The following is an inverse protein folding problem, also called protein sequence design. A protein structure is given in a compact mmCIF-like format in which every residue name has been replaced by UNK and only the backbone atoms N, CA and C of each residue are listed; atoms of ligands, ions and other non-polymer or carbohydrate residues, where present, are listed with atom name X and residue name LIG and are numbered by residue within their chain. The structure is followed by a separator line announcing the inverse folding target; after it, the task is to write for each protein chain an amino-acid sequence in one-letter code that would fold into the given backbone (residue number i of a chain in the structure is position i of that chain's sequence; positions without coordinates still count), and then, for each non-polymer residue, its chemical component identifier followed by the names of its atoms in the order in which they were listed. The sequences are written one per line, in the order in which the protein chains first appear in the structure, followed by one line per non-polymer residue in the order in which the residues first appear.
data_IF_702977212285
#
_entry.id   IF_702977212285
#
_cell.length_a   1.000
_cell.length_b   1.000
_cell.length_c   1.000
_cell.angle_alpha   90.00
_cell.angle_beta   90.00
_cell.angle_gamma   90.00
#
_symmetry.space_group_name_H-M   'P 1'
#
loop_
_entity.id
_entity.type
_entity.pdbx_description
1 polymer ?
#
# COMPACT_ATOMS: atom_id res chain seq x y z
N UNK A 1 -31.62 -9.77 2.62
CA UNK A 1 -31.10 -9.84 1.29
C UNK A 1 -29.65 -10.59 2.12
N UNK A 2 -28.89 -11.45 1.71
CA UNK A 2 -27.65 -11.99 2.31
C UNK A 2 -26.07 -10.75 1.80
N UNK A 3 -25.45 -11.07 2.80
CA UNK A 3 -24.20 -10.44 2.71
C UNK A 3 -23.53 -10.20 1.39
N UNK A 4 -23.51 -11.41 0.77
CA UNK A 4 -22.75 -12.29 -0.51
C UNK A 4 -23.88 -11.57 -1.64
N UNK A 5 -25.06 -11.49 -1.39
CA UNK A 5 -25.94 -10.57 -2.45
C UNK A 5 -25.41 -9.03 -2.44
N UNK A 6 -25.20 -8.55 -1.61
CA UNK A 6 -24.97 -7.32 -1.53
C UNK A 6 -23.56 -7.39 -2.04
N UNK A 7 -22.68 -7.94 -1.81
CA UNK A 7 -21.30 -7.93 -2.37
C UNK A 7 -20.78 -7.93 -3.70
N UNK A 8 -22.48 -9.28 -4.19
CA UNK A 8 -22.13 -8.95 -5.53
C UNK A 8 -22.79 -8.09 -6.73
N UNK A 9 -23.74 -7.35 -6.13
CA UNK A 9 -24.04 -6.08 -6.38
C UNK A 9 -23.34 -4.91 -6.35
N UNK A 10 -23.18 -4.17 -5.37
CA UNK A 10 -22.38 -3.09 -4.89
C UNK A 10 -20.74 -3.56 -4.94
N UNK A 11 -20.05 -4.58 -4.50
CA UNK A 11 -18.27 -3.91 -4.20
C UNK A 11 -18.21 -4.36 -6.06
N UNK A 12 -17.38 -3.67 -6.25
CA UNK A 12 -15.76 -3.91 -7.78
C UNK A 12 -14.77 -4.71 -6.86
N UNK A 13 -14.66 -5.38 -6.71
CA UNK A 13 -13.24 -6.54 -6.66
C UNK A 13 -12.16 -5.81 -7.68
N UNK A 14 -10.73 -5.59 -6.69
CA UNK A 14 -9.60 -5.53 -7.44
C UNK A 14 -9.39 -6.28 -8.62
N UNK A 15 -9.10 -5.86 -9.57
CA UNK A 15 -8.48 -6.70 -11.17
C UNK A 15 -9.66 -7.66 -11.65
N UNK A 16 -11.16 -6.93 -11.22
CA UNK A 16 -12.11 -7.80 -11.98
C UNK A 16 -13.04 -6.60 -13.01
N UNK A 17 -13.86 -7.16 -13.69
CA UNK A 17 -14.80 -6.68 -14.12
C UNK A 17 -16.02 -6.25 -13.19
N UNK A 18 -17.08 -5.26 -13.77
CA UNK A 18 -18.51 -5.09 -12.99
C UNK A 18 -19.23 -5.26 -14.09
N UNK A 19 -20.27 -6.53 -14.28
CA UNK A 19 -20.63 -7.55 -13.47
C UNK A 19 -18.89 -8.32 -12.82
N UNK A 20 -18.72 -8.90 -11.80
CA UNK A 20 -18.19 -9.68 -11.78
C UNK A 20 -18.13 -11.44 -12.88
N UNK A 21 -16.54 -11.39 -12.83
CA UNK A 21 -16.41 -12.87 -14.10
C UNK A 21 -16.26 -13.49 -13.45
N UNK A 22 -14.80 -13.48 -12.02
CA UNK A 22 -14.44 -14.61 -11.31
C UNK A 22 -15.48 -14.74 -9.55
N UNK A 23 -15.63 -15.91 -9.51
CA UNK A 23 -16.26 -16.04 -8.34
C UNK A 23 -15.07 -15.75 -7.14
N UNK A 24 -16.26 -15.23 -6.38
CA UNK A 24 -16.28 -14.88 -5.12
C UNK A 24 -15.74 -15.46 -4.10
N UNK A 25 -15.12 -15.74 -3.34
CA UNK A 25 -15.06 -16.69 -2.51
C UNK A 25 -15.51 -15.88 -0.73
N UNK A 26 -16.97 -16.38 -0.01
CA UNK A 26 -17.00 -16.04 1.11
C UNK A 26 -16.17 -16.61 2.17
N UNK A 27 -15.48 -15.30 2.69
CA UNK A 27 -14.51 -15.75 3.88
C UNK A 27 -15.41 -15.48 5.23
N UNK A 28 -15.48 -16.50 6.18
CA UNK A 28 -15.94 -16.56 7.45
C UNK A 28 -15.00 -16.35 8.42
N UNK A 29 -13.38 -16.72 8.42
CA UNK A 29 -12.41 -15.90 8.91
C UNK A 29 -11.53 -16.71 8.96
N UNK A 30 -10.08 -16.21 9.22
CA UNK A 30 -8.86 -16.48 9.15
C UNK A 30 -7.48 -16.81 10.43
N UNK A 31 -7.03 -17.69 10.48
CA UNK A 31 -6.05 -17.85 11.20
C UNK A 31 -4.68 -18.70 11.02
N UNK A 32 -3.94 -17.82 11.63
CA UNK A 32 -1.82 -18.65 10.63
C UNK A 32 -2.25 -18.33 9.44
N UNK A 33 -1.89 -19.15 8.85
CA UNK A 33 -2.02 -18.94 7.22
C UNK A 33 -2.96 -20.22 6.50
N UNK A 34 -4.28 -19.77 7.67
CA UNK A 34 -5.45 -20.36 7.04
C UNK A 34 -6.48 -19.53 6.60
N UNK A 35 -7.66 -19.31 5.57
CA UNK A 35 -8.44 -18.76 5.13
C UNK A 35 -9.83 -20.15 5.42
N UNK A 36 -10.79 -19.88 6.35
CA UNK A 36 -12.22 -20.24 6.45
C UNK A 36 -12.89 -19.67 5.75
N UNK A 37 -13.58 -20.44 4.41
CA UNK A 37 -14.99 -19.55 3.93
C UNK A 37 -15.77 -20.20 4.82
N UNK A 38 -17.27 -19.56 4.76
CA UNK A 38 -18.21 -20.21 5.22
C UNK A 38 -19.09 -20.96 4.68
N UNK A 39 -18.87 -21.81 3.85
CA UNK A 39 -18.87 -23.14 3.01
C UNK A 39 -18.16 -24.19 4.10
N UNK A 40 -17.24 -23.79 4.73
CA UNK A 40 -16.52 -24.79 5.75
C UNK A 40 -15.21 -25.70 4.59
N UNK A 41 -15.15 -24.54 3.93
CA UNK A 41 -13.50 -25.32 3.52
C UNK A 41 -12.57 -24.28 3.79
N UNK A 42 -11.61 -24.86 4.28
CA UNK A 42 -10.11 -24.63 4.70
C UNK A 42 -8.85 -23.83 3.35
N UNK A 43 -8.22 -23.01 2.90
CA UNK A 43 -7.55 -22.38 2.18
C UNK A 43 -6.32 -22.56 2.71
N UNK A 44 -5.35 -22.72 2.41
CA UNK A 44 -4.27 -21.88 2.04
C UNK A 44 -3.57 -20.96 1.88
N UNK A 45 -3.46 -20.04 2.59
CA UNK A 45 -2.99 -18.62 2.20
C UNK A 45 -1.30 -18.42 1.25
N UNK A 46 -1.29 -18.87 0.58
CA UNK A 46 0.16 -18.74 -0.40
C UNK A 46 0.72 -17.63 -0.48
N UNK A 47 -0.09 -16.38 -0.43
CA UNK A 47 0.26 -14.87 -0.79
C UNK A 47 0.08 -14.37 0.44
N UNK A 48 -0.34 -14.71 1.57
CA UNK A 48 0.27 -13.78 2.93
C UNK A 48 -0.99 -12.58 3.06
N UNK A 49 -2.37 -12.43 2.07
CA UNK A 49 -2.72 -11.73 1.93
C UNK A 49 -2.25 -10.22 0.96
N UNK A 50 -1.48 -10.63 0.24
CA UNK A 50 -0.45 -9.74 -0.62
C UNK A 50 0.51 -9.55 0.20
N UNK A 51 1.06 -10.20 0.68
CA UNK A 51 2.32 -9.74 1.95
C UNK A 51 2.04 -8.81 3.14
N UNK A 52 0.53 -8.47 3.26
CA UNK A 52 0.40 -8.18 4.70
C UNK A 52 -0.11 -8.45 5.57
N UNK A 53 -0.05 -10.23 5.33
CA UNK A 53 0.14 -11.28 6.56
C UNK A 53 1.20 -12.68 6.89
N UNK A 54 2.57 -11.14 7.06
CA UNK A 54 3.79 -11.86 6.86
C UNK A 54 4.22 -12.33 8.46
N UNK A 55 2.82 -12.26 9.54
CA UNK A 55 3.40 -12.99 10.91
C UNK A 55 2.15 -13.92 10.85
N UNK A 56 1.10 -14.28 9.68
CA UNK A 56 0.68 -15.14 10.26
C UNK A 56 -1.04 -13.96 10.42
N UNK A 57 -2.40 -14.47 9.94
CA UNK A 57 -3.57 -13.62 10.38
C UNK A 57 -3.77 -14.35 12.10
N UNK A 58 -4.30 -13.20 12.56
CA UNK A 58 -4.70 -12.82 14.49
C UNK A 58 -3.21 -13.72 14.98
N UNK A 59 -2.50 -13.28 14.84
CA UNK A 59 -1.36 -12.88 15.39
C UNK A 59 -1.59 -12.12 17.00
N UNK A 60 -1.65 -13.18 18.29
CA UNK A 60 -2.45 -12.75 19.73
C UNK A 60 -1.28 -11.79 19.56
N UNK A 61 -0.17 -10.89 19.52
CA UNK A 61 0.67 -10.02 19.64
C UNK A 61 0.20 -8.57 19.22
N UNK A 62 -0.02 -9.08 18.11
CA UNK A 62 -0.12 -8.06 17.33
C UNK A 62 -2.02 -7.21 17.39
N UNK A 63 -2.97 -8.19 17.67
CA UNK A 63 -4.17 -8.16 17.87
C UNK A 63 -4.35 -7.58 19.24
N UNK A 64 -3.24 -8.05 20.17
CA UNK A 64 -3.26 -7.13 21.63
C UNK A 64 -2.85 -5.76 21.86
N UNK A 65 -2.07 -5.78 20.96
CA UNK A 65 -1.46 -4.35 20.66
C UNK A 65 -2.58 -3.05 20.18
N UNK A 66 -2.84 -3.74 18.82
CA UNK A 66 -4.19 -2.87 18.67
C UNK A 66 -5.10 -2.82 19.42
N UNK A 67 -5.59 -3.61 19.95
CA UNK A 67 -6.76 -3.39 20.95
C UNK A 67 -6.51 -2.65 22.15
N UNK A 68 -5.22 -2.32 22.65
CA UNK A 68 -5.09 -1.42 23.74
C UNK A 68 -4.63 0.06 22.90
N UNK A 69 -4.36 0.24 21.87
CA UNK A 69 -4.05 1.28 20.78
C UNK A 69 -5.37 2.27 20.89
N UNK A 70 -6.34 1.28 20.67
CA UNK A 70 -7.68 1.53 20.32
C UNK A 70 -8.48 2.45 21.31
N UNK A 71 -8.25 1.52 22.68
CA UNK A 71 -9.07 2.12 23.58
C UNK A 71 -8.17 3.45 24.21
N UNK A 72 -6.75 3.87 24.02
CA UNK A 72 -6.03 4.94 24.31
C UNK A 72 -6.48 6.39 23.47
N UNK A 73 -6.45 5.89 21.45
CA UNK A 73 -6.70 6.53 20.87
C UNK A 73 -6.47 5.76 19.61
N UNK A 74 -7.80 5.64 18.90
CA UNK A 74 -7.53 4.80 17.41
C UNK A 74 -7.05 5.59 16.45
N UNK A 75 -7.31 6.45 16.69
CA UNK A 75 -7.04 7.97 15.66
C UNK A 75 -6.48 8.97 15.76
N UNK A 76 -5.95 10.42 15.49
CA UNK A 76 -5.56 11.42 15.92
C UNK A 76 -4.78 12.17 14.67
N UNK A 77 -5.24 13.33 13.89
CA UNK A 77 -4.69 13.66 13.27
C UNK A 77 -3.29 14.45 12.84
N UNK A 78 -2.39 13.88 11.94
CA UNK A 78 -1.03 14.41 12.31
C UNK A 78 -0.18 15.43 12.00
N UNK A 79 -0.94 16.55 11.84
CA UNK A 79 -0.54 17.77 11.34
C UNK A 79 -0.41 18.83 12.82
N UNK A 80 0.76 18.58 12.84
CA UNK A 80 1.41 19.50 14.41
C UNK A 80 1.25 18.73 15.65
N UNK A 81 0.32 17.12 15.96
CA UNK A 81 -0.01 16.95 16.95
C UNK A 81 1.01 15.07 16.59
N UNK A 82 1.69 15.20 17.93
CA UNK A 82 2.48 13.51 17.50
C UNK A 82 1.78 13.08 19.20
N UNK A 83 2.21 11.60 18.49
CA UNK A 83 2.09 10.42 19.78
C UNK A 83 3.26 9.38 19.56
N UNK A 84 3.39 8.30 20.45
CA UNK A 84 4.47 7.98 21.42
C UNK A 84 4.78 6.51 19.99
N UNK A 85 3.80 5.89 19.70
CA UNK A 85 3.78 5.24 18.52
C UNK A 85 3.93 5.67 17.15
N UNK A 86 4.01 6.93 16.63
CA UNK A 86 4.57 7.15 15.51
C UNK A 86 5.80 7.86 15.71
N UNK A 87 6.09 8.13 17.03
CA UNK A 87 7.93 8.22 17.18
C UNK A 87 8.85 7.58 17.57
N UNK A 88 8.40 6.24 17.69
CA UNK A 88 9.19 4.96 18.29
C UNK A 88 8.86 4.69 16.71
N UNK A 89 8.10 4.34 16.29
CA UNK A 89 8.28 3.55 14.66
C UNK A 89 9.52 4.42 13.81
N UNK A 90 9.09 5.54 13.92
CA UNK A 90 9.95 6.53 12.95
C UNK A 90 11.57 6.64 14.00
N UNK A 91 11.75 7.08 14.98
CA UNK A 91 13.06 6.53 15.27
C UNK A 91 13.70 4.77 15.04
N UNK A 92 13.05 3.91 15.21
CA UNK A 92 13.66 2.37 14.78
C UNK A 92 13.81 2.48 13.08
N UNK A 93 12.79 2.78 12.01
CA UNK A 93 13.14 3.36 10.73
C UNK A 93 14.37 4.05 10.68
N UNK A 94 14.50 4.99 11.30
CA UNK A 94 15.88 6.03 10.60
C UNK A 94 16.92 5.41 11.74
N UNK A 95 17.04 4.48 12.45
CA UNK A 95 18.20 3.49 13.01
C UNK A 95 18.37 2.67 11.93
N UNK A 96 17.81 2.36 11.44
CA UNK A 96 17.20 0.55 10.18
C UNK A 96 17.92 1.42 8.73
N UNK A 97 17.45 2.38 8.22
CA UNK A 97 17.81 3.24 7.39
C UNK A 97 19.20 3.84 7.38
N UNK A 98 19.55 4.41 8.50
CA UNK A 98 20.44 5.15 8.14
C UNK A 98 20.06 6.83 8.13
N UNK A 99 18.55 7.02 7.93
CA UNK A 99 18.26 7.83 7.51
C UNK A 99 17.81 9.50 8.35
N UNK A 100 17.99 10.53 8.13
CA UNK A 100 17.79 10.95 9.67
C UNK A 100 15.88 11.15 10.28
N UNK A 101 15.07 11.23 8.93
CA UNK A 101 13.80 11.22 9.04
C UNK A 101 12.74 10.82 8.55
N UNK A 102 11.41 10.37 8.70
CA UNK A 102 11.05 10.06 8.19
C UNK A 102 9.27 10.07 8.27
N UNK A 103 8.74 10.34 6.89
CA UNK A 103 7.47 10.85 6.43
C UNK A 103 6.65 9.87 6.28
N UNK A 104 5.52 9.68 7.13
CA UNK A 104 4.78 8.41 7.16
C UNK A 104 3.64 9.15 6.03
N UNK A 105 3.07 7.39 5.39
CA UNK A 105 2.19 7.73 4.24
C UNK A 105 1.04 6.68 4.15
N UNK A 106 -0.01 6.35 3.94
CA UNK A 106 -1.01 5.39 3.40
C UNK A 106 -0.73 4.68 3.14
N UNK A 107 0.18 5.14 1.85
CA UNK A 107 0.69 3.44 1.10
C UNK A 107 1.88 3.91 0.49
N UNK A 108 2.61 2.59 -0.27
CA UNK A 108 3.52 2.63 -0.81
C UNK A 108 3.39 3.53 -1.70
N UNK A 109 2.84 3.72 -2.56
CA UNK A 109 2.44 4.33 -4.43
C UNK A 109 2.39 6.34 -3.46
N UNK A 110 1.66 6.39 -2.25
CA UNK A 110 1.37 7.74 -1.67
C UNK A 110 2.93 8.21 -1.45
N UNK A 111 3.67 7.18 -0.57
CA UNK A 111 4.92 8.00 -0.19
C UNK A 111 6.12 7.84 -1.51
N UNK A 112 6.27 7.08 -2.97
CA UNK A 112 7.05 7.66 -4.17
C UNK A 112 6.07 8.82 -4.34
N UNK A 113 5.05 9.12 -4.32
CA UNK A 113 4.45 10.54 -4.59
C UNK A 113 4.89 11.37 -4.01
N UNK A 114 5.36 11.40 -2.33
CA UNK A 114 5.49 12.47 -1.71
C UNK A 114 6.99 12.33 -1.81
N UNK A 115 8.34 11.02 -2.38
CA UNK A 115 9.17 11.50 -2.65
C UNK A 115 9.42 12.07 -3.75
N UNK A 116 9.15 11.77 -4.86
CA UNK A 116 8.98 12.87 -6.49
C UNK A 116 8.56 14.34 -6.58
N UNK A 117 7.64 14.11 -5.26
CA UNK A 117 7.31 15.69 -4.93
C UNK A 117 8.91 16.76 -4.26
N UNK A 118 8.80 16.22 -3.33
CA UNK A 118 9.84 16.73 -2.62
C UNK A 118 10.70 16.70 -3.39
N UNK A 119 11.54 16.02 -4.13
CA UNK A 119 12.84 15.87 -5.06
C UNK A 119 12.44 17.03 -6.28
N UNK A 120 11.41 17.17 -6.72
CA UNK A 120 11.52 18.56 -7.41
C UNK A 120 11.14 19.87 -6.29
N UNK A 121 10.59 19.62 -5.37
CA UNK A 121 10.55 20.74 -4.68
C UNK A 121 11.64 21.14 -4.16
N UNK A 122 13.06 20.32 -4.16
CA UNK A 122 14.26 20.57 -3.37
C UNK A 122 14.93 20.92 -4.53
N UNK A 123 14.85 20.52 -6.19
CA UNK A 123 15.50 21.18 -7.11
C UNK A 123 14.95 22.54 -7.45
N UNK A 124 13.83 22.95 -7.31
CA UNK A 124 12.68 24.03 -7.40
C UNK A 124 13.81 25.31 -6.45
N UNK A 125 13.91 24.82 -5.50
CA UNK A 125 14.45 25.77 -3.90
C UNK A 125 16.27 25.95 -4.41
N UNK A 126 16.57 25.51 -4.99
CA UNK A 126 18.19 25.47 -6.05
C UNK A 126 18.10 26.08 -7.01
N UNK A 127 16.89 26.53 -7.41
CA UNK A 127 17.17 27.42 -8.88
C UNK A 127 16.62 27.09 -9.97
N UNK A 128 16.77 25.20 -9.92
CA UNK A 128 16.80 24.44 -11.04
C UNK A 128 15.78 23.64 -11.36
N UNK A 129 15.88 23.83 -13.23
CA UNK A 129 14.47 23.23 -13.93
C UNK A 129 14.76 21.77 -13.79
N UNK A 130 14.79 21.04 -13.10
CA UNK A 130 14.69 19.31 -12.84
C UNK A 130 13.84 18.85 -12.76
N UNK A 131 12.80 18.39 -13.28
CA UNK A 131 11.73 17.76 -13.83
C UNK A 131 11.32 16.15 -14.02
N UNK A 132 12.24 15.48 -14.33
CA UNK A 132 12.96 13.79 -14.75
C UNK A 132 13.58 13.37 -14.04
N UNK A 133 13.27 12.01 -13.74
CA UNK A 133 13.40 11.55 -13.02
C UNK A 133 14.38 10.09 -13.85
N UNK A 134 15.34 9.68 -13.12
CA UNK A 134 16.44 8.86 -13.95
C UNK A 134 15.34 7.70 -12.51
N UNK A 135 15.20 6.34 -13.63
CA UNK A 135 14.47 5.00 -12.74
C UNK A 135 14.88 3.94 -13.54
N UNK A 136 14.81 2.89 -12.84
CA UNK A 136 15.31 1.19 -12.60
C UNK A 136 14.20 1.15 -13.94
N UNK A 137 14.82 -0.23 -14.81
CA UNK A 137 13.94 -0.95 -15.65
C UNK A 137 13.26 -1.96 -14.60
N UNK A 138 12.72 -2.80 -14.90
CA UNK A 138 11.79 -3.91 -14.17
C UNK A 138 11.47 -3.52 -12.69
N UNK A 139 11.51 -2.00 -12.42
CA UNK A 139 11.13 -1.91 -10.91
C UNK A 139 9.49 -1.37 -11.07
N UNK A 140 9.26 -1.88 -9.96
CA UNK A 140 7.93 -1.41 -9.31
C UNK A 140 7.73 -0.57 -8.16
N UNK A 141 7.02 1.13 -8.16
CA UNK A 141 6.79 1.67 -7.42
C UNK A 141 5.38 2.23 -6.97
N UNK A 142 4.22 1.62 -7.32
CA UNK A 142 2.93 1.36 -7.09
C UNK A 142 1.70 2.18 -7.82
N UNK A 143 1.01 2.55 -7.76
CA UNK A 143 -0.21 2.40 -9.07
C UNK A 143 -0.80 3.82 -8.94
N UNK A 144 -0.18 5.04 -8.44
CA UNK A 144 -1.12 6.36 -8.73
C UNK A 144 -0.36 6.76 -9.86
N UNK A 145 -0.75 7.97 -10.52
CA UNK A 145 -0.27 8.34 -11.65
C UNK A 145 1.69 8.73 -11.56
N UNK A 146 1.99 9.38 -10.34
CA UNK A 146 3.56 9.74 -10.64
C UNK A 146 4.16 8.86 -9.78
N UNK A 147 3.26 7.16 -9.03
CA UNK A 147 4.01 6.31 -8.86
C UNK A 147 4.61 5.61 -10.29
N UNK A 148 3.14 5.26 -10.82
CA UNK A 148 3.44 4.61 -12.05
C UNK A 148 4.33 5.12 -13.82
N UNK A 149 4.93 6.36 -13.23
CA UNK A 149 5.42 7.26 -14.20
C UNK A 149 6.67 6.81 -14.00
N UNK A 150 7.15 6.30 -12.93
CA UNK A 150 8.56 6.02 -12.43
C UNK A 150 8.65 4.46 -12.61
N UNK A 151 7.99 3.67 -12.83
CA UNK A 151 7.68 2.19 -13.23
C UNK A 151 8.36 1.98 -14.31
N UNK A 152 8.49 0.38 -14.49
CA UNK A 152 9.10 0.19 -15.78
C UNK A 152 7.99 0.28 -16.99
N UNK A 153 8.34 1.06 -17.77
CA UNK A 153 7.20 1.69 -19.11
C UNK A 153 7.15 0.49 -20.40
N UNK A 154 7.76 -1.05 -20.18
CA UNK A 154 7.48 -1.77 -21.28
C UNK A 154 7.05 -2.92 -20.70
N UNK A 155 7.26 -3.45 -19.22
CA UNK A 155 6.99 -4.99 -18.66
C UNK A 155 5.97 -4.70 -17.70
N UNK A 156 5.84 -3.46 -17.33
CA UNK A 156 4.88 -3.15 -16.27
C UNK A 156 3.32 -3.53 -16.83
N UNK A 157 2.41 -3.51 -16.17
CA UNK A 157 0.73 -3.52 -16.34
C UNK A 157 0.48 -2.18 -16.24
N UNK A 158 1.70 -1.36 -16.61
CA UNK A 158 0.96 0.61 -16.76
C UNK A 158 0.76 0.82 -18.10
N UNK A 159 1.07 -0.55 -18.67
CA UNK A 159 1.52 0.29 -20.28
C UNK A 159 0.44 0.92 -20.95
N UNK A 160 -1.05 0.34 -20.75
CA UNK A 160 -2.35 1.23 -21.12
C UNK A 160 -2.28 2.79 -20.62
N UNK A 161 -1.71 2.83 -19.80
CA UNK A 161 -1.55 4.37 -19.36
C UNK A 161 -0.28 5.19 -20.02
N UNK A 162 -0.02 4.54 -20.87
CA UNK A 162 1.80 5.25 -21.23
C UNK A 162 1.69 6.44 -21.44
N UNK A 163 0.70 6.79 -22.56
CA UNK A 163 0.03 8.11 -22.90
C UNK A 163 -0.08 9.43 -22.52
N UNK A 164 -0.80 8.92 -21.02
CA UNK A 164 -0.80 9.74 -19.78
C UNK A 164 0.15 9.88 -18.71
N UNK A 165 1.02 8.87 -18.89
CA UNK A 165 2.42 9.57 -17.59
C UNK A 165 2.92 10.15 -18.23
N UNK A 166 3.66 10.78 -17.30
CA UNK A 166 4.85 11.73 -17.73
C UNK A 166 5.69 11.28 -18.37
N UNK A 167 7.16 11.81 -19.04
CA UNK A 167 8.29 11.18 -19.92
C UNK A 167 9.04 11.22 -18.64
N UNK A 168 9.79 9.94 -18.23
CA UNK A 168 10.82 9.67 -17.85
C UNK A 168 12.03 9.41 -18.07
N UNK A 169 13.29 8.81 -17.68
CA UNK A 169 14.81 9.09 -18.08
C UNK A 169 14.52 7.14 -17.02
N UNK A 170 14.95 5.84 -18.24
CA UNK A 170 14.90 4.98 -17.59
C UNK A 170 16.50 4.12 -18.54
N UNK A 171 16.81 3.08 -16.70
CA UNK A 171 18.26 2.49 -17.26
C UNK A 171 18.22 0.98 -16.92
#
# INVERSE_FOLDING_TARGET
MNWLEIDKEHVWHPYNSLPSKTKILPVKSTNKTSIFLETGEELIDGMSSWWSAIHGYNNPKLNEALKKQVEIMPHIMFGGLAHEQSSLLAKKLADLTGLHSVFLCDSGSVSVEVALKTAILYQKAKGLKKFKFLALQNAYHGDTLGAMSVCDPQNSMHGIYGSYLSEHIFT
#
